data_IF_049906452811
#
_entry.id   IF_049906452811
#
_cell.length_a   1.000
_cell.length_b   1.000
_cell.length_c   1.000
_cell.angle_alpha   90.00
_cell.angle_beta   90.00
_cell.angle_gamma   90.00
#
_symmetry.space_group_name_H-M   'P 1'
#
loop_
_entity.id
_entity.type
_entity.pdbx_description
1 polymer ?
#
# COMPACT_ATOMS: atom_id res chain seq x y z
N UNK A 1 -28.28 75.08 -20.88
CA UNK A 1 -29.37 73.58 -20.79
C UNK A 1 -28.31 72.75 -21.01
N UNK A 2 -27.65 72.17 -19.50
CA UNK A 2 -26.04 71.64 -19.39
C UNK A 2 -26.96 70.32 -19.39
N UNK A 3 -26.16 69.00 -20.14
CA UNK A 3 -26.45 67.69 -20.51
C UNK A 3 -25.43 66.95 -19.24
N UNK A 4 -26.15 65.74 -18.42
CA UNK A 4 -25.46 65.52 -17.89
C UNK A 4 -25.31 64.00 -18.42
N UNK A 5 -24.45 63.79 -18.47
CA UNK A 5 -23.89 62.20 -18.45
C UNK A 5 -24.14 61.71 -17.58
N UNK A 6 -24.38 60.39 -17.45
CA UNK A 6 -24.49 59.56 -16.63
C UNK A 6 -23.73 59.26 -16.00
N UNK A 7 -23.24 58.81 -15.44
CA UNK A 7 -22.00 58.42 -14.71
C UNK A 7 -21.92 57.15 -14.44
N UNK A 8 -21.94 56.11 -15.91
CA UNK A 8 -21.42 54.66 -15.38
C UNK A 8 -20.71 54.46 -14.74
N UNK A 9 -21.33 54.02 -13.30
CA UNK A 9 -21.16 53.21 -12.31
C UNK A 9 -20.27 51.91 -12.68
N UNK A 10 -19.06 51.99 -13.16
CA UNK A 10 -18.07 50.65 -13.40
C UNK A 10 -17.79 50.38 -11.51
N UNK A 11 -18.78 49.74 -11.18
CA UNK A 11 -18.12 49.15 -10.04
C UNK A 11 -17.97 47.45 -10.86
N UNK A 12 -16.60 47.76 -11.18
CA UNK A 12 -16.20 46.48 -11.77
C UNK A 12 -16.10 45.28 -10.69
N UNK A 13 -16.99 44.93 -10.94
CA UNK A 13 -17.10 43.28 -9.44
C UNK A 13 -16.08 42.41 -10.27
N UNK A 14 -15.39 42.40 -9.23
CA UNK A 14 -14.09 41.57 -9.68
C UNK A 14 -14.57 39.76 -9.18
N UNK A 15 -14.72 39.52 -10.10
CA UNK A 15 -15.35 37.82 -10.15
C UNK A 15 -14.35 37.29 -9.70
N UNK A 16 -14.29 36.81 -8.33
CA UNK A 16 -12.97 36.23 -7.61
C UNK A 16 -13.48 34.71 -8.22
N UNK A 17 -12.69 34.55 -9.07
CA UNK A 17 -12.43 33.20 -9.95
C UNK A 17 -11.28 32.47 -8.79
N UNK A 18 -10.81 33.30 -7.94
CA UNK A 18 -10.00 32.49 -6.69
C UNK A 18 -11.05 31.31 -5.95
N UNK A 19 -12.28 31.25 -6.02
CA UNK A 19 -13.45 30.80 -5.22
C UNK A 19 -13.79 29.44 -6.26
N UNK A 20 -13.72 29.76 -7.34
CA UNK A 20 -14.04 28.56 -8.15
C UNK A 20 -13.39 27.37 -8.65
N UNK A 21 -12.27 26.97 -7.94
CA UNK A 21 -11.29 25.80 -7.50
C UNK A 21 -12.01 25.53 -5.80
N UNK A 22 -13.38 24.86 -6.19
CA UNK A 22 -13.87 24.00 -5.47
C UNK A 22 -12.65 22.74 -4.82
N UNK A 23 -12.05 23.07 -3.85
CA UNK A 23 -10.93 22.22 -3.63
C UNK A 23 -11.59 20.73 -3.07
N UNK A 24 -11.17 19.59 -4.19
CA UNK A 24 -12.23 18.51 -4.06
C UNK A 24 -11.27 17.75 -3.11
N UNK A 25 -11.71 18.35 -2.02
CA UNK A 25 -11.07 17.66 -0.34
C UNK A 25 -11.55 16.34 -0.84
N UNK A 26 -11.00 15.35 -0.92
CA UNK A 26 -10.88 13.58 -0.95
C UNK A 26 -11.52 13.60 0.26
N UNK A 27 -12.92 13.45 0.27
CA UNK A 27 -13.96 13.27 1.32
C UNK A 27 -13.59 11.58 2.07
N UNK A 28 -12.78 12.10 2.93
CA UNK A 28 -11.71 11.03 3.73
C UNK A 28 -13.16 9.88 4.18
N UNK A 29 -13.54 8.90 3.31
CA UNK A 29 -14.26 7.98 3.14
C UNK A 29 -13.88 6.88 4.29
N UNK A 30 -14.18 6.74 5.55
CA UNK A 30 -13.44 5.97 6.94
C UNK A 30 -14.68 5.33 6.93
N UNK A 31 -15.45 4.63 6.01
CA UNK A 31 -16.38 3.45 6.12
C UNK A 31 -16.78 2.80 4.71
N UNK A 32 -15.62 3.06 4.16
CA UNK A 32 -15.63 2.25 3.16
C UNK A 32 -15.22 0.22 2.97
N UNK A 33 -16.23 -0.40 2.64
CA UNK A 33 -15.81 -1.79 2.16
C UNK A 33 -14.29 -2.58 1.83
N UNK A 34 -14.02 -1.69 1.20
CA UNK A 34 -12.72 -1.83 0.86
C UNK A 34 -11.44 -1.89 1.72
N UNK A 35 -11.90 -0.48 2.33
CA UNK A 35 -10.75 0.04 3.55
C UNK A 35 -10.83 -1.22 4.44
N UNK A 36 -11.62 -1.51 4.79
CA UNK A 36 -12.03 -2.38 5.80
C UNK A 36 -11.35 -3.43 5.56
N UNK A 37 -11.78 -3.84 4.68
CA UNK A 37 -10.60 -5.15 4.23
C UNK A 37 -8.96 -5.08 3.70
N UNK A 38 -9.27 -3.97 3.33
CA UNK A 38 -7.50 -3.81 3.43
C UNK A 38 -7.01 -3.66 4.17
N UNK A 39 -7.58 -3.37 5.82
CA UNK A 39 -6.81 -2.97 6.87
C UNK A 39 -7.17 -4.25 7.67
N UNK A 40 -8.17 -5.02 7.74
CA UNK A 40 -8.13 -6.35 7.72
C UNK A 40 -7.50 -7.04 7.48
N UNK A 41 -6.73 -6.83 6.10
CA UNK A 41 -5.97 -8.67 5.17
C UNK A 41 -4.25 -7.42 6.01
N UNK A 42 -4.00 -6.25 6.22
CA UNK A 42 -2.97 -5.34 6.59
C UNK A 42 -2.23 -6.11 7.57
N UNK A 43 -3.13 -5.43 8.70
CA UNK A 43 -3.09 -6.25 10.01
C UNK A 43 -2.36 -7.74 10.54
N UNK A 44 -2.86 -8.59 10.26
CA UNK A 44 -2.49 -9.99 10.22
C UNK A 44 -1.58 -10.00 9.64
N UNK A 45 -1.30 -10.02 8.44
CA UNK A 45 -0.19 -9.51 7.74
C UNK A 45 1.38 -8.25 8.05
N UNK A 46 1.12 -7.65 8.45
CA UNK A 46 2.00 -7.44 9.64
C UNK A 46 2.52 -7.97 10.71
N UNK A 47 1.59 -8.21 11.80
CA UNK A 47 1.48 -9.00 13.04
C UNK A 47 2.64 -9.96 12.58
N UNK A 48 1.71 -10.87 11.66
CA UNK A 48 2.63 -12.04 11.49
C UNK A 48 3.95 -11.71 10.63
N UNK A 49 4.46 -10.89 9.74
CA UNK A 49 5.51 -10.57 9.82
C UNK A 49 6.59 -10.14 10.70
N UNK A 50 5.77 -9.27 11.67
CA UNK A 50 7.03 -9.16 13.01
C UNK A 50 7.17 -10.50 14.25
N UNK A 51 6.06 -10.91 14.02
CA UNK A 51 5.97 -12.00 14.98
C UNK A 51 6.62 -13.25 14.49
N UNK A 52 6.75 -13.27 13.45
CA UNK A 52 7.51 -14.76 12.14
C UNK A 52 9.20 -14.99 13.37
N UNK A 53 9.87 -13.82 13.39
CA UNK A 53 11.29 -14.27 13.93
C UNK A 53 11.10 -14.71 15.43
N UNK A 54 10.26 -14.65 16.21
CA UNK A 54 9.70 -14.52 17.65
C UNK A 54 9.63 -15.84 17.79
N UNK A 55 9.17 -16.86 16.65
CA UNK A 55 8.37 -18.16 17.00
C UNK A 55 9.72 -19.25 16.90
N UNK A 56 9.63 -19.90 17.94
CA UNK A 56 10.59 -21.15 17.90
C UNK A 56 10.00 -22.33 17.10
N UNK A 57 10.50 -22.99 16.09
CA UNK A 57 10.24 -24.17 15.14
C UNK A 57 10.92 -24.81 15.46
N UNK A 58 10.72 -26.19 15.68
CA UNK A 58 11.59 -27.41 16.31
C UNK A 58 13.57 -27.13 16.76
N UNK A 59 13.14 -26.28 17.39
CA UNK A 59 14.50 -25.54 18.56
C UNK A 59 15.22 -24.48 17.38
N UNK A 60 14.51 -24.01 16.43
CA UNK A 60 15.36 -23.20 15.92
C UNK A 60 14.62 -22.42 15.50
N UNK A 61 15.08 -20.50 15.17
CA UNK A 61 14.22 -19.13 14.89
C UNK A 61 13.21 -19.82 13.38
N UNK A 62 11.79 -19.78 13.70
CA UNK A 62 11.11 -19.85 12.39
C UNK A 62 11.46 -19.31 11.14
N UNK A 63 12.25 -18.11 11.02
CA UNK A 63 12.33 -17.59 10.11
C UNK A 63 14.53 -17.39 10.43
N UNK A 64 14.87 -18.30 9.68
CA UNK A 64 16.44 -18.22 9.82
C UNK A 64 16.99 -18.44 8.76
N UNK A 65 17.79 -17.79 8.60
CA UNK A 65 18.82 -17.75 7.26
C UNK A 65 20.84 -17.88 7.71
N UNK A 66 20.89 -19.32 7.08
CA UNK A 66 22.28 -19.25 7.61
C UNK A 66 23.02 -19.13 6.57
N UNK A 67 23.61 -18.22 6.66
CA UNK A 67 25.31 -17.47 5.67
C UNK A 67 25.71 -18.71 5.19
N UNK A 68 26.50 -19.24 6.54
CA UNK A 68 27.39 -19.97 6.29
C UNK A 68 27.24 -21.58 5.31
N UNK A 69 26.12 -22.38 5.33
CA UNK A 69 25.90 -23.33 5.07
C UNK A 69 25.04 -23.07 3.78
N UNK A 70 24.60 -21.63 3.22
CA UNK A 70 23.68 -21.38 2.54
C UNK A 70 22.19 -21.72 2.69
N UNK A 71 21.84 -22.10 3.76
CA UNK A 71 20.19 -22.18 4.12
C UNK A 71 19.75 -21.73 4.66
N UNK A 72 18.03 -22.04 3.92
CA UNK A 72 17.35 -20.98 4.42
C UNK A 72 15.97 -21.73 4.87
N UNK A 73 16.23 -22.05 6.25
CA UNK A 73 15.09 -22.16 7.08
C UNK A 73 13.99 -20.89 7.24
N UNK A 74 12.59 -21.87 6.41
CA UNK A 74 10.97 -20.97 6.42
C UNK A 74 10.33 -21.70 6.88
N UNK A 75 9.60 -21.59 8.44
CA UNK A 75 9.17 -22.21 8.84
C UNK A 75 9.18 -23.57 8.88
N UNK A 76 8.59 -24.74 8.59
CA UNK A 76 9.16 -25.98 8.41
C UNK A 76 9.68 -26.68 7.34
N UNK A 77 9.95 -25.72 6.49
CA UNK A 77 10.25 -25.69 5.15
C UNK A 77 12.33 -25.49 5.30
N UNK A 78 13.07 -26.13 4.79
CA UNK A 78 14.18 -26.05 4.71
C UNK A 78 14.93 -26.06 3.30
N UNK A 79 15.35 -24.49 2.75
CA UNK A 79 15.76 -24.37 1.23
C UNK A 79 16.99 -24.78 1.42
N UNK A 80 17.54 -25.22 0.68
CA UNK A 80 19.07 -25.42 -0.15
C UNK A 80 19.23 -25.01 -1.47
N UNK A 81 20.79 -24.34 -1.59
CA UNK A 81 20.70 -23.88 -2.91
C UNK A 81 20.72 -24.86 -4.17
N UNK A 82 20.51 -25.95 -4.25
CA UNK A 82 20.37 -27.08 -5.31
C UNK A 82 18.53 -27.66 -5.03
N UNK A 83 18.07 -26.90 -4.39
CA UNK A 83 16.20 -27.15 -4.29
C UNK A 83 15.89 -26.41 -5.24
N UNK A 84 16.83 -24.72 -4.82
CA UNK A 84 16.17 -24.20 -6.22
C UNK A 84 15.78 -24.38 -7.83
N UNK A 85 16.94 -24.97 -8.13
CA UNK A 85 16.54 -25.79 -9.72
C UNK A 85 15.53 -26.50 -9.33
N UNK A 86 15.57 -27.79 -8.53
CA UNK A 86 14.22 -28.93 -8.81
C UNK A 86 12.40 -28.28 -8.63
N UNK A 87 12.68 -27.01 -7.97
CA UNK A 87 11.60 -26.29 -7.66
C UNK A 87 10.82 -25.64 -8.64
N UNK A 88 12.20 -24.66 -9.09
CA UNK A 88 11.66 -24.00 -11.05
C UNK A 88 11.71 -25.31 -11.80
N UNK A 89 11.95 -26.32 -11.88
CA UNK A 89 11.61 -27.17 -12.76
C UNK A 89 10.14 -28.21 -12.68
N UNK A 90 10.09 -28.44 -11.04
CA UNK A 90 8.90 -28.60 -10.39
C UNK A 90 8.00 -27.65 -11.16
N UNK A 91 7.37 -26.12 -10.74
CA UNK A 91 6.92 -24.96 -11.14
C UNK A 91 6.66 -24.74 -12.75
N UNK A 92 7.61 -25.55 -13.82
CA UNK A 92 7.41 -24.87 -15.14
C UNK A 92 6.90 -26.81 -15.23
N UNK A 93 6.76 -27.92 -14.91
CA UNK A 93 5.92 -28.60 -15.07
C UNK A 93 4.38 -28.69 -14.65
N UNK A 94 4.39 -27.99 -13.46
CA UNK A 94 2.78 -27.86 -12.74
C UNK A 94 2.17 -26.55 -13.57
N UNK A 95 2.71 -25.87 -14.18
CA UNK A 95 2.00 -24.71 -15.14
C UNK A 95 1.51 -25.24 -16.48
N UNK A 96 2.38 -26.41 -17.04
CA UNK A 96 1.55 -27.72 -18.12
C UNK A 96 0.60 -28.71 -17.90
#
# INVERSE_FOLDING_TARGET
MGDRIPAHNEDTQYVNLAGMHDKVYNRHVTSGRFLKLRRLLVWPLLLGYFLTPWFEIAGRQAMLFDLPERKFHIFWATFYPQDGFLLAWLLIISAF
#
